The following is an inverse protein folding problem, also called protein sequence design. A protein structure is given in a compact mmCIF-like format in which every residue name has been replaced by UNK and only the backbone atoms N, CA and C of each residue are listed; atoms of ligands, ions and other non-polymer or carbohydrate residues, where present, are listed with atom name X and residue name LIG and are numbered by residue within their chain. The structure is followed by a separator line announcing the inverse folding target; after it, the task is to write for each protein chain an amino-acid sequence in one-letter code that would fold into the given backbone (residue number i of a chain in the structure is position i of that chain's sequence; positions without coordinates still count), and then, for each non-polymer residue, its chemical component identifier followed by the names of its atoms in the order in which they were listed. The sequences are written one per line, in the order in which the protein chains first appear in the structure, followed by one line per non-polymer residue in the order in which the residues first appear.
data_IF_553678681424
#
_entry.id   IF_553678681424
#
_cell.length_a   1.000
_cell.length_b   1.000
_cell.length_c   1.000
_cell.angle_alpha   90.00
_cell.angle_beta   90.00
_cell.angle_gamma   90.00
#
_symmetry.space_group_name_H-M   'P 1'
#
loop_
_entity.id
_entity.type
_entity.pdbx_description
1 polymer ?
#
# COMPACT_ATOMS: atom_id res chain seq x y z
N UNK A 1 -5.14 -11.70 9.42
CA UNK A 1 -4.04 -11.42 9.02
C UNK A 1 -4.43 -10.63 7.51
N UNK A 2 -2.92 -10.28 7.16
CA UNK A 2 -3.25 -8.74 6.12
C UNK A 2 -3.92 -10.00 4.56
N UNK A 3 -4.64 -8.90 3.76
CA UNK A 3 -5.31 -9.55 2.55
C UNK A 3 -4.56 -8.71 1.43
N UNK A 4 -4.60 -9.06 0.26
CA UNK A 4 -3.79 -8.29 -0.78
C UNK A 4 -5.38 -8.57 -1.94
N UNK A 5 -5.47 -6.83 -2.06
CA UNK A 5 -7.18 -7.00 -3.02
C UNK A 5 -6.95 -5.71 -4.25
N UNK A 6 -7.80 -6.27 -5.62
CA UNK A 6 -8.17 -5.56 -6.13
C UNK A 6 -9.35 -5.19 -6.05
N UNK A 7 -9.77 -3.59 -6.26
CA UNK A 7 -10.82 -2.98 -6.06
C UNK A 7 -10.69 -2.42 -7.76
N UNK A 8 -11.92 -2.54 -8.69
CA UNK A 8 -12.52 -1.82 -9.41
C UNK A 8 -13.66 -1.42 -9.55
N UNK A 9 -13.73 -0.17 -10.25
CA UNK A 9 -14.97 0.57 -10.02
C UNK A 9 -14.88 2.11 -11.15
N UNK A 10 -16.18 2.44 -11.01
CA UNK A 10 -15.71 3.71 -11.73
C UNK A 10 -14.79 5.17 -10.90
N UNK A 11 -14.70 6.08 -11.02
CA UNK A 11 -13.87 7.10 -10.60
C UNK A 11 -14.64 7.80 -9.23
N UNK A 12 -15.85 7.96 -9.39
CA UNK A 12 -16.97 8.48 -8.86
C UNK A 12 -16.82 7.90 -7.80
N UNK A 13 -16.74 8.94 -6.76
CA UNK A 13 -16.57 9.16 -5.14
C UNK A 13 -15.66 7.81 -4.90
N UNK A 14 -14.37 7.75 -5.40
CA UNK A 14 -13.69 6.56 -5.18
C UNK A 14 -12.88 6.87 -3.93
N UNK A 15 -12.27 8.62 -3.43
CA UNK A 15 -12.26 8.93 -2.45
C UNK A 15 -12.35 8.22 -1.17
N UNK A 16 -13.63 7.84 -1.45
CA UNK A 16 -14.49 6.85 -0.18
C UNK A 16 -13.95 5.52 0.17
N UNK A 17 -13.39 4.71 -0.83
CA UNK A 17 -12.42 3.52 -0.80
C UNK A 17 -11.24 4.18 -0.58
N UNK A 18 -10.89 5.28 -0.91
CA UNK A 18 -9.14 5.51 0.38
C UNK A 18 -9.42 5.81 1.17
N UNK A 19 -10.08 6.54 1.82
CA UNK A 19 -10.77 6.80 3.39
C UNK A 19 -10.87 5.60 4.07
N UNK A 20 -11.77 5.00 3.90
CA UNK A 20 -11.98 3.49 4.14
C UNK A 20 -10.78 2.50 4.51
N UNK A 21 -10.20 2.37 3.59
CA UNK A 21 -8.72 1.56 3.58
C UNK A 21 -7.56 2.39 4.31
N UNK A 22 -7.36 3.49 4.53
CA UNK A 22 -6.84 4.42 5.54
C UNK A 22 -7.35 4.45 6.86
N UNK A 23 -8.73 4.25 7.12
CA UNK A 23 -9.01 4.18 8.73
C UNK A 23 -9.15 2.46 8.94
N UNK A 24 -9.44 1.25 8.25
CA UNK A 24 -9.22 0.20 8.67
C UNK A 24 -8.01 -0.22 8.38
N UNK A 25 -6.96 0.81 8.84
CA UNK A 25 -5.43 0.46 8.67
C UNK A 25 -4.91 0.17 7.68
N UNK A 26 -4.68 -0.46 6.47
CA UNK A 26 -4.46 -0.78 5.58
C UNK A 26 -3.82 0.59 4.70
N UNK A 27 -3.16 0.02 3.21
CA UNK A 27 -2.89 0.94 2.35
C UNK A 27 -2.97 0.77 0.88
N UNK A 28 -2.80 1.85 0.12
CA UNK A 28 -3.32 1.69 -1.39
C UNK A 28 -1.70 1.80 -1.75
N UNK A 29 -1.76 0.63 -2.87
CA UNK A 29 -0.20 0.70 -3.61
C UNK A 29 -0.13 1.17 -5.13
N UNK A 30 -1.21 0.86 -5.69
CA UNK A 30 -1.27 1.37 -6.75
C UNK A 30 -2.49 1.61 -6.87
N UNK A 31 -2.61 2.83 -7.99
CA UNK A 31 -3.99 3.18 -8.46
C UNK A 31 -3.72 3.45 -9.97
N UNK A 32 -4.39 2.61 -10.53
CA UNK A 32 -3.93 2.99 -12.76
C UNK A 32 -6.00 3.48 -13.08
N UNK A 33 -5.73 4.71 -13.49
CA UNK A 33 -7.22 4.88 -14.45
C UNK A 33 -7.20 5.07 -15.63
N UNK A 34 -8.34 4.25 -16.15
CA UNK A 34 -8.60 3.65 -17.44
C UNK A 34 -9.24 4.61 -18.29
N UNK A 35 -9.55 5.03 -19.32
CA UNK A 35 -10.78 5.07 -19.49
C UNK A 35 -11.35 4.30 -20.72
N UNK A 36 -12.48 3.94 -20.71
CA UNK A 36 -13.13 2.67 -21.43
C UNK A 36 -14.03 3.54 -22.57
N UNK A 37 -13.45 2.97 -23.80
CA UNK A 37 -14.52 3.31 -24.93
C UNK A 37 -15.43 2.50 -25.67
N UNK A 38 -16.15 2.74 -25.26
CA UNK A 38 -17.11 1.61 -25.77
C UNK A 38 -18.15 2.45 -27.06
N UNK A 39 -17.29 2.78 -28.24
CA UNK A 39 -17.76 2.86 -29.48
C UNK A 39 -18.36 4.72 -29.35
N UNK A 40 -19.23 5.15 -29.68
CA UNK A 40 -19.79 6.06 -30.09
C UNK A 40 -20.19 7.22 -28.73
N UNK A 41 -20.09 6.07 -27.82
CA UNK A 41 -20.67 7.07 -26.12
C UNK A 41 -19.53 7.38 -25.72
N UNK A 42 -18.82 8.08 -25.09
CA UNK A 42 -17.84 8.58 -24.07
C UNK A 42 -17.61 8.38 -22.83
N UNK A 43 -17.25 7.16 -22.46
CA UNK A 43 -15.82 7.07 -21.39
C UNK A 43 -16.32 6.76 -19.90
N UNK A 44 -16.86 5.41 -19.79
CA UNK A 44 -16.86 5.80 -17.89
C UNK A 44 -15.46 5.61 -17.62
N UNK A 45 -14.66 6.41 -16.95
CA UNK A 45 -13.43 6.22 -16.53
C UNK A 45 -13.76 4.91 -15.14
N UNK A 46 -12.90 3.99 -15.14
CA UNK A 46 -12.63 2.83 -14.08
C UNK A 46 -11.20 3.48 -13.54
N UNK A 47 -11.24 2.69 -12.25
CA UNK A 47 -10.16 3.04 -11.51
C UNK A 47 -9.94 1.32 -11.36
N UNK A 48 -8.47 0.66 -11.63
CA UNK A 48 -8.45 -0.05 -10.54
C UNK A 48 -6.86 0.09 -9.59
N UNK A 49 -7.25 -0.53 -8.45
CA UNK A 49 -6.28 -0.11 -7.24
C UNK A 49 -5.97 -1.44 -6.48
N UNK A 50 -4.56 -1.64 -6.43
CA UNK A 50 -4.27 -2.77 -5.56
C UNK A 50 -4.18 -2.46 -3.82
N UNK A 51 -4.95 -2.84 -3.00
CA UNK A 51 -5.21 -2.75 -2.03
C UNK A 51 -4.41 -3.66 -0.79
N UNK A 52 -3.97 -3.62 0.10
CA UNK A 52 -3.56 -4.51 1.38
C UNK A 52 -3.91 -4.04 2.58
N UNK A 53 -4.69 -4.42 3.28
CA UNK A 53 -5.77 -4.52 4.37
C UNK A 53 -6.10 -5.60 5.15
N UNK A 54 -5.94 -5.04 6.42
CA UNK A 54 -6.52 -5.96 7.29
C UNK A 54 -7.65 -7.13 7.36
N UNK A 55 -7.67 -8.00 7.52
CA UNK A 55 -8.96 -8.96 7.31
C UNK A 55 -10.09 -8.05 8.17
N UNK A 56 -9.73 -7.61 9.22
CA UNK A 56 -11.02 -7.55 10.52
C UNK A 56 -12.08 -6.69 9.89
N UNK A 57 -11.11 -5.57 8.38
CA UNK A 57 -11.87 -4.37 8.05
C UNK A 57 -12.34 -4.57 6.24
N UNK A 58 -12.32 -6.07 6.22
CA UNK A 58 -12.82 -6.43 4.58
C UNK A 58 -14.17 -6.39 4.13
N UNK A 59 -15.26 -6.54 5.44
CA UNK A 59 -16.55 -6.46 5.02
C UNK A 59 -16.98 -4.90 4.98
N UNK A 60 -16.50 -4.03 5.09
CA UNK A 60 -17.02 -2.62 5.44
C UNK A 60 -16.56 -2.00 4.29
N UNK A 61 -15.08 -1.97 3.83
CA UNK A 61 -14.87 -2.13 2.30
C UNK A 61 -15.44 -2.73 1.33
N UNK A 62 -16.05 -4.05 1.38
CA UNK A 62 -16.69 -4.39 0.37
C UNK A 62 -18.18 -3.90 0.00
N UNK A 63 -18.79 -3.81 1.68
CA UNK A 63 -19.76 -2.93 1.37
C UNK A 63 -19.91 -1.19 0.42
N UNK A 64 -18.88 -0.60 0.64
CA UNK A 64 -18.45 0.86 -0.03
C UNK A 64 -18.67 0.42 -1.43
N UNK A 65 -17.39 -0.53 -1.97
CA UNK A 65 -17.13 -1.05 -2.55
C UNK A 65 -18.61 -0.88 -3.62
N UNK A 66 -19.42 -2.03 -3.23
CA UNK A 66 -20.68 -2.13 -3.41
C UNK A 66 -21.58 -1.54 -3.86
N UNK A 67 -21.78 -0.05 -3.07
CA UNK A 67 -22.23 0.75 -3.23
C UNK A 67 -21.99 1.97 -4.22
N UNK A 68 -20.95 2.10 -4.25
CA UNK A 68 -19.89 2.60 -5.66
C UNK A 68 -20.14 1.53 -6.65
N UNK A 69 -20.83 0.38 -6.99
CA UNK A 69 -20.74 -0.31 -8.23
C UNK A 69 -19.91 -0.92 -8.70
N UNK A 70 -18.70 -0.73 -7.52
CA UNK A 70 -17.52 -1.33 -7.84
C UNK A 70 -17.37 -3.09 -7.48
N UNK A 71 -16.24 -3.58 -7.64
CA UNK A 71 -16.42 -4.95 -7.13
C UNK A 71 -14.63 -5.07 -6.77
N UNK A 72 -14.29 -6.28 -5.75
CA UNK A 72 -13.36 -6.48 -4.97
C UNK A 72 -12.63 -7.93 -4.95
N UNK A 73 -11.95 -8.18 -5.84
CA UNK A 73 -11.50 -9.60 -5.84
C UNK A 73 -9.95 -9.55 -4.64
N UNK A 74 -10.28 -10.49 -3.88
CA UNK A 74 -9.01 -11.32 -3.37
C UNK A 74 -7.57 -11.77 -4.56
N UNK A 75 -6.44 -11.46 -4.48
CA UNK A 75 -5.11 -11.48 -5.05
C UNK A 75 -4.80 -12.96 -4.02
N UNK A 76 -4.73 -14.29 -4.48
CA UNK A 76 -4.19 -15.76 -4.17
C UNK A 76 -2.66 -14.78 -4.58
N UNK A 77 -2.05 -14.61 -3.54
CA UNK A 77 -0.12 -15.08 -4.02
C UNK A 77 0.50 -15.74 -3.01
N UNK A 78 1.93 -16.56 -3.37
CA UNK A 78 2.57 -17.14 -2.15
C UNK A 78 2.87 -16.34 -0.97
N UNK A 79 3.08 -17.52 0.18
CA UNK A 79 3.40 -16.39 1.22
C UNK A 79 4.66 -15.35 0.90
N UNK A 80 5.96 -15.51 0.13
CA UNK A 80 7.00 -14.65 0.25
C UNK A 80 6.50 -13.41 -0.84
N UNK A 81 5.70 -13.60 -1.56
CA UNK A 81 5.41 -11.97 -2.23
C UNK A 81 4.37 -11.95 -1.42
N UNK A 82 3.74 -12.17 -0.45
CA UNK A 82 3.12 -11.43 0.36
C UNK A 82 3.57 -11.06 1.55
N UNK A 83 4.76 -11.53 1.94
CA UNK A 83 5.44 -10.79 3.33
C UNK A 83 6.21 -9.64 2.29
N UNK A 84 6.94 -9.96 1.28
CA UNK A 84 7.00 -8.67 0.38
C UNK A 84 6.28 -7.61 0.69
N UNK A 85 5.26 -7.71 0.13
CA UNK A 85 4.28 -6.94 0.23
C UNK A 85 3.70 -6.11 1.48
N UNK A 86 3.28 -6.94 2.45
CA UNK A 86 2.43 -6.29 3.75
C UNK A 86 4.33 -6.07 4.77
N UNK A 87 5.45 -5.98 4.09
CA UNK A 87 6.35 -5.33 4.72
C UNK A 87 6.60 -3.61 4.32
N UNK A 88 5.64 -3.12 3.21
CA UNK A 88 5.79 -1.99 2.97
C UNK A 88 5.27 -0.98 3.86
N UNK A 89 4.05 -1.96 4.68
CA UNK A 89 3.12 -1.00 6.07
C UNK A 89 3.94 -0.12 6.97
N UNK A 90 5.17 -1.40 7.62
CA UNK A 90 5.51 -0.41 8.74
C UNK A 90 6.56 0.56 7.97
N UNK A 91 6.98 0.44 7.24
CA UNK A 91 7.92 1.21 6.45
C UNK A 91 7.70 2.44 5.64
N UNK A 92 6.62 2.28 5.15
CA UNK A 92 5.53 3.42 4.76
C UNK A 92 5.23 4.13 5.81
N UNK A 93 4.71 3.51 7.42
CA UNK A 93 3.80 4.24 8.74
C UNK A 93 5.33 5.31 9.08
N UNK A 94 6.61 4.91 9.10
CA UNK A 94 7.25 5.68 9.29
C UNK A 94 7.68 6.83 8.56
N UNK A 95 7.91 6.72 7.13
CA UNK A 95 8.12 7.93 6.37
C UNK A 95 7.19 8.37 5.91
N UNK A 96 5.78 8.37 6.57
CA UNK A 96 4.64 9.00 6.33
C UNK A 96 4.69 10.29 7.41
N UNK A 97 5.42 9.62 8.57
CA UNK A 97 5.78 10.29 9.85
C UNK A 97 6.98 11.38 9.80
N UNK A 98 7.81 10.99 9.63
CA UNK A 98 9.00 11.49 9.41
C UNK A 98 8.94 13.10 8.14
N UNK A 99 7.77 12.86 6.92
CA UNK A 99 7.19 14.06 6.64
C UNK A 99 8.58 14.83 5.63
N UNK A 100 10.13 14.25 5.69
CA UNK A 100 11.02 14.88 4.91
C UNK A 100 11.79 13.61 5.02
N UNK A 101 13.18 13.84 3.93
CA UNK A 101 14.03 12.78 3.79
C UNK A 101 14.88 12.12 4.94
N UNK A 102 14.75 11.17 4.83
CA UNK A 102 15.44 9.79 5.78
C UNK A 102 15.93 9.09 5.75
N UNK A 103 17.49 8.62 6.56
CA UNK A 103 18.12 7.71 5.77
C UNK A 103 17.71 6.25 6.36
N UNK A 104 18.50 5.20 6.00
CA UNK A 104 18.29 3.87 6.56
C UNK A 104 18.34 3.39 8.03
N UNK A 105 19.16 4.39 8.49
CA UNK A 105 20.35 4.05 10.13
C UNK A 105 18.79 4.66 10.95
N UNK A 106 18.03 5.46 10.46
CA UNK A 106 16.71 6.05 11.30
C UNK A 106 15.82 5.63 10.82
N UNK A 107 15.55 4.71 9.92
CA UNK A 107 14.93 3.80 9.99
C UNK A 107 14.99 2.25 10.67
N UNK A 108 16.06 1.80 10.18
CA UNK A 108 16.10 1.24 11.26
C UNK A 108 16.00 1.17 12.88
N UNK A 109 16.47 2.38 13.24
CA UNK A 109 16.25 2.79 15.10
C UNK A 109 15.23 2.96 15.14
N UNK A 110 14.16 3.17 14.07
CA UNK A 110 12.62 4.28 14.30
C UNK A 110 11.48 2.60 14.21
N UNK A 111 12.34 1.35 14.15
CA UNK A 111 11.31 0.10 13.61
C UNK A 111 11.05 -0.50 14.61
N UNK A 112 9.70 -0.62 15.51
CA UNK A 112 9.53 -0.88 16.15
C UNK A 112 8.82 -2.21 16.31
N UNK A 113 9.33 -3.52 16.98
CA UNK A 113 8.54 -4.63 16.72
C UNK A 113 7.89 -5.00 18.23
N UNK A 114 6.69 -5.81 18.81
CA UNK A 114 5.92 -5.61 17.67
C UNK A 114 5.28 -4.67 16.98
N UNK A 115 5.47 -4.28 15.48
CA UNK A 115 4.97 -2.71 14.85
C UNK A 115 3.60 -2.56 15.34
N UNK A 116 3.23 -1.29 15.24
CA UNK A 116 1.73 -0.45 15.51
C UNK A 116 0.54 -1.55 14.52
N UNK A 117 1.07 -1.72 13.11
CA UNK A 117 0.39 -2.47 12.05
C UNK A 117 0.30 -3.93 12.52
N UNK A 118 0.61 -4.38 13.54
CA UNK A 118 0.64 -6.22 14.26
C UNK A 118 1.03 -6.68 13.24
N UNK A 119 2.10 -6.33 11.52
CA UNK A 119 2.85 -7.07 10.66
C UNK A 119 3.68 -7.68 11.10
N UNK A 120 4.13 -8.29 12.18
CA UNK A 120 5.31 -8.65 12.26
C UNK A 120 4.86 -10.20 12.72
N UNK A 121 3.39 -10.54 12.62
CA UNK A 121 2.87 -11.56 12.92
C UNK A 121 2.93 -12.71 11.42
N UNK A 122 3.22 -11.82 10.69
CA UNK A 122 2.95 -12.44 9.14
C UNK A 122 4.25 -12.94 9.04
N UNK A 123 5.25 -13.14 9.71
CA UNK A 123 6.53 -13.05 8.78
C UNK A 123 7.60 -14.27 9.43
N UNK A 124 6.53 -15.51 10.86
CA UNK A 124 7.34 -16.70 10.56
C UNK A 124 8.45 -16.60 11.37
N UNK A 125 8.82 -15.70 11.99
CA UNK A 125 10.23 -15.43 12.61
C UNK A 125 11.26 -14.77 12.19
N UNK A 126 10.71 -14.08 10.46
CA UNK A 126 12.09 -13.25 10.12
C UNK A 126 11.59 -11.70 10.62
N UNK A 127 12.70 -11.01 10.54
CA UNK A 127 12.94 -9.61 11.51
C UNK A 127 11.91 -8.75 10.51
N UNK A 128 11.24 -7.24 10.95
CA UNK A 128 10.68 -6.44 9.83
C UNK A 128 12.33 -5.53 9.33
N UNK A 129 13.55 -5.94 10.05
CA UNK A 129 14.44 -5.39 10.02
C UNK A 129 15.22 -5.73 8.99
N UNK A 130 15.19 -7.22 8.93
CA UNK A 130 15.94 -8.17 7.48
C UNK A 130 15.51 -7.37 6.27
N UNK A 131 14.68 -7.27 5.75
CA UNK A 131 13.96 -6.94 4.70
C UNK A 131 14.08 -4.93 4.56
N UNK A 132 14.26 -4.30 5.80
CA UNK A 132 14.29 -2.93 5.30
C UNK A 132 14.50 -2.24 4.16
N UNK A 133 16.01 -2.79 3.85
CA UNK A 133 16.99 -2.42 1.97
C UNK A 133 15.93 -2.97 1.09
N UNK A 134 15.57 -3.84 1.49
CA UNK A 134 14.70 -4.81 -0.41
C UNK A 134 13.45 -3.89 -0.13
N UNK A 135 13.02 -3.89 0.89
CA UNK A 135 11.55 -3.18 0.89
C UNK A 135 11.14 -1.95 0.72
N UNK A 136 12.84 -1.06 0.82
CA UNK A 136 12.80 0.34 0.49
C UNK A 136 13.04 0.14 -1.10
N UNK A 137 13.91 -0.66 -1.79
CA UNK A 137 13.72 -0.58 -3.44
C UNK A 137 12.56 -1.00 -4.02
N UNK A 138 11.72 -1.83 -3.51
CA UNK A 138 10.68 -2.57 -3.78
C UNK A 138 9.88 -1.17 -4.06
N UNK A 139 9.70 -0.49 -2.84
CA UNK A 139 8.64 1.06 -2.70
C UNK A 139 8.88 2.02 -4.21
N UNK A 140 10.47 2.08 -3.92
CA UNK A 140 11.03 2.67 -5.02
C UNK A 140 10.38 2.18 -6.60
N UNK A 141 10.56 1.29 -6.80
CA UNK A 141 9.83 0.70 -7.96
C UNK A 141 8.36 0.69 -8.25
N UNK A 142 7.83 0.48 -6.97
CA UNK A 142 6.40 0.92 -7.35
C UNK A 142 5.86 2.27 -6.95
N UNK A 143 6.77 3.34 -7.11
CA UNK A 143 6.97 4.76 -7.10
C UNK A 143 5.98 5.32 -5.74
N UNK A 144 6.06 4.59 -5.03
CA UNK A 144 5.46 4.76 -3.65
C UNK A 144 6.87 5.64 -2.83
N UNK A 145 8.06 5.56 -3.01
CA UNK A 145 8.73 5.96 -2.16
C UNK A 145 10.06 6.74 -3.34
N UNK A 146 10.39 7.95 -2.99
CA UNK A 146 11.88 8.95 -3.88
C UNK A 146 12.72 8.28 -2.89
N UNK A 147 13.85 8.31 -3.53
CA UNK A 147 15.45 7.66 -3.10
C UNK A 147 16.48 8.98 -4.10
N UNK A 148 16.95 9.61 -2.79
CA UNK A 148 17.97 10.67 -3.21
C UNK A 148 19.19 10.24 -2.81
N UNK A 149 20.27 10.61 -3.19
CA UNK A 149 21.65 10.47 -2.75
C UNK A 149 22.13 11.57 -2.67
N UNK A 150 22.87 12.15 -1.11
CA UNK A 150 22.90 13.52 -0.95
C UNK A 150 24.31 12.99 0.56
N UNK A 151 25.38 14.08 -0.22
CA UNK A 151 26.62 13.75 0.65
C UNK A 151 27.41 11.99 1.15
N UNK A 152 27.05 11.28 0.01
CA UNK A 152 27.34 9.75 -0.06
C UNK A 152 26.49 9.61 0.89
N UNK A 153 25.16 9.55 1.08
CA UNK A 153 24.33 9.17 1.82
C UNK A 153 22.61 8.92 1.15
N UNK A 154 22.11 7.70 1.08
CA UNK A 154 20.79 7.10 0.29
C UNK A 154 19.52 7.93 1.37
N UNK A 155 18.96 8.92 0.62
CA UNK A 155 18.04 8.42 2.10
C UNK A 155 16.59 8.85 0.96
N UNK A 156 15.45 8.87 1.92
CA UNK A 156 14.23 8.10 1.14
C UNK A 156 13.08 9.22 1.79
N UNK A 157 12.29 9.40 1.07
CA UNK A 157 10.72 9.71 1.09
C UNK A 157 9.53 8.96 0.66
N UNK A 158 8.39 9.15 1.44
CA UNK A 158 7.26 8.73 0.52
C UNK A 158 6.85 10.06 -0.77
N UNK A 159 7.02 9.34 -1.73
CA UNK A 159 6.06 10.13 -3.09
C UNK A 159 5.23 10.80 -2.57
N UNK A 160 5.05 12.33 -3.09
CA UNK A 160 3.83 13.31 -2.92
C UNK A 160 3.35 13.11 -4.13
N UNK A 161 1.75 12.30 -3.70
CA UNK A 161 1.00 12.31 -4.96
C UNK A 161 -0.15 13.68 -5.42
#
# INVERSE_FOLDING_TARGET
MYKILIYSGGVYRFDEVLECVEDIGGIVLKRDEFNISRGSYFISQEVHVIIVTPEEGLDELKQIATDLKGDIEEINIDDEIRISVVSILPVYNLLSKAKNWVDINYLEDAIECPCINGVCKEFNDISCHENLKKTLDDMCRMEIAEKRTLSNVIEYRIKAV
#
